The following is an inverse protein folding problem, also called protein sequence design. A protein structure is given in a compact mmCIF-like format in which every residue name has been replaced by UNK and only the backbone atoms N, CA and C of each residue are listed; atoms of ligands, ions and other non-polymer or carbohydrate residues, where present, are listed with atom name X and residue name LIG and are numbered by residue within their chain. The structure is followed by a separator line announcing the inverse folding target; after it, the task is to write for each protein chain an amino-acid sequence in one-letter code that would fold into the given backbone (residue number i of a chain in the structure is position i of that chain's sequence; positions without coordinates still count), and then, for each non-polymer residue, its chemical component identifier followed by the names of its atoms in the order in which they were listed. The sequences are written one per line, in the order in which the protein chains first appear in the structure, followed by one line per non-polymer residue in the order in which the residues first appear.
data_IF_015264875940
#
_entry.id   IF_015264875940
#
_cell.length_a   1.000
_cell.length_b   1.000
_cell.length_c   1.000
_cell.angle_alpha   90.00
_cell.angle_beta   90.00
_cell.angle_gamma   90.00
#
_symmetry.space_group_name_H-M   'P 1'
#
loop_
_entity.id
_entity.type
_entity.pdbx_description
1 polymer ?
#
# COMPACT_ATOMS: atom_id res chain seq x y z
N UNK A 1 4.02 -0.88 -3.99
CA UNK A 1 5.58 -1.37 -3.79
C UNK A 1 5.90 -2.51 -3.08
N UNK A 2 6.59 -3.11 -3.89
CA UNK A 2 7.15 -4.82 -3.85
C UNK A 2 8.43 -5.01 -3.73
N UNK A 3 9.12 -4.57 -3.28
CA UNK A 3 10.85 -4.34 -3.07
C UNK A 3 10.93 -5.64 -1.66
N UNK A 4 12.12 -5.90 -1.65
CA UNK A 4 12.55 -6.97 -0.61
C UNK A 4 12.06 -6.70 0.75
N UNK A 5 11.54 -7.19 1.63
CA UNK A 5 10.88 -6.92 3.09
C UNK A 5 12.50 -6.46 3.89
N UNK A 6 12.72 -4.82 3.62
CA UNK A 6 13.36 -3.98 4.37
C UNK A 6 12.93 -3.32 4.91
N UNK A 7 12.47 -2.66 5.92
CA UNK A 7 12.28 -1.39 6.83
C UNK A 7 12.22 -0.22 5.81
N UNK A 8 13.68 -0.08 5.78
CA UNK A 8 14.74 1.59 5.72
C UNK A 8 14.44 1.51 4.18
N UNK A 9 14.79 0.40 3.55
CA UNK A 9 14.77 0.63 2.29
C UNK A 9 12.78 0.80 1.55
N UNK A 10 12.00 0.14 2.30
CA UNK A 10 10.31 0.60 1.82
C UNK A 10 10.62 1.94 2.00
N UNK A 11 10.45 2.62 3.23
CA UNK A 11 11.06 3.66 4.03
C UNK A 11 11.54 4.80 2.88
N UNK A 12 12.30 4.50 1.95
CA UNK A 12 13.31 5.15 1.04
C UNK A 12 12.56 5.20 0.01
N UNK A 13 12.23 3.93 -0.55
CA UNK A 13 11.35 4.24 -2.16
C UNK A 13 9.58 5.03 -1.94
N UNK A 14 9.59 4.84 -0.84
CA UNK A 14 8.13 5.64 -0.30
C UNK A 14 8.38 7.07 -0.40
N UNK A 15 9.22 7.89 0.76
CA UNK A 15 10.06 9.08 0.08
C UNK A 15 10.44 9.73 -1.17
N UNK A 16 11.02 8.84 -1.91
CA UNK A 16 11.24 9.28 -3.03
C UNK A 16 10.37 9.04 -4.35
N UNK A 17 9.36 8.17 -4.37
CA UNK A 17 8.02 8.25 -4.82
C UNK A 17 7.27 9.17 -4.69
N UNK A 18 7.20 9.69 -3.86
CA UNK A 18 6.27 10.74 -2.94
C UNK A 18 6.85 12.31 -3.40
N UNK A 19 8.09 11.94 -3.82
CA UNK A 19 8.00 13.50 -4.79
C UNK A 19 8.22 13.39 -5.43
N UNK A 20 8.09 12.45 -6.78
CA UNK A 20 7.88 12.22 -7.92
C UNK A 20 6.38 12.40 -8.32
N UNK A 21 5.50 11.58 -7.59
CA UNK A 21 4.32 11.61 -7.82
C UNK A 21 3.33 12.79 -7.40
N UNK A 22 1.78 13.03 -8.32
CA UNK A 22 0.72 13.61 -7.71
C UNK A 22 0.51 14.11 -6.17
N UNK A 23 0.05 14.80 -5.82
CA UNK A 23 -0.58 15.46 -4.44
C UNK A 23 -1.49 14.22 -3.86
N UNK A 24 -2.13 13.66 -5.00
CA UNK A 24 -3.49 12.72 -4.84
C UNK A 24 -2.71 11.13 -4.99
N UNK A 25 -1.78 10.54 -4.96
CA UNK A 25 -1.18 9.41 -5.21
C UNK A 25 -1.30 8.83 -3.85
N UNK A 26 -1.52 7.42 -4.07
CA UNK A 26 -1.72 6.40 -3.01
C UNK A 26 -0.85 5.69 -2.86
N UNK A 27 -0.06 5.68 -1.94
CA UNK A 27 1.08 4.95 -1.91
C UNK A 27 0.56 3.19 -1.43
N UNK A 28 0.75 2.28 -1.85
CA UNK A 28 0.34 0.61 -1.57
C UNK A 28 1.40 0.15 -1.22
N UNK A 29 2.18 -0.96 -0.31
CA UNK A 29 3.14 -1.60 -0.24
C UNK A 29 2.32 -3.03 0.02
N UNK A 30 2.72 -4.19 -0.71
CA UNK A 30 2.73 -5.44 -0.36
C UNK A 30 3.29 -6.04 0.70
N UNK A 31 3.80 -5.26 1.72
CA UNK A 31 4.63 -6.31 2.68
C UNK A 31 3.96 -7.02 3.34
N UNK A 32 4.33 -8.35 4.63
CA UNK A 32 3.87 -9.47 5.05
C UNK A 32 4.07 -9.07 6.34
N UNK A 33 5.00 -8.63 6.92
CA UNK A 33 5.27 -8.77 7.98
C UNK A 33 5.28 -7.29 8.76
N UNK A 34 5.87 -6.13 7.53
CA UNK A 34 6.41 -4.57 8.29
C UNK A 34 4.81 -4.10 8.36
N UNK A 35 4.86 -3.42 10.04
CA UNK A 35 3.61 -2.72 9.79
C UNK A 35 3.28 -1.40 8.79
N UNK A 36 2.37 -1.46 7.90
CA UNK A 36 2.17 -0.42 7.17
C UNK A 36 2.30 1.09 7.61
N UNK A 37 1.95 1.42 9.63
CA UNK A 37 2.18 2.17 10.04
C UNK A 37 3.84 2.76 10.22
N UNK A 38 4.89 1.77 10.46
CA UNK A 38 5.83 2.00 10.37
C UNK A 38 6.68 2.35 8.82
N UNK A 39 6.50 1.98 7.89
CA UNK A 39 6.45 2.67 6.94
C UNK A 39 6.05 3.99 6.06
N UNK A 40 4.71 4.29 6.91
CA UNK A 40 4.03 5.57 6.87
C UNK A 40 4.74 6.84 7.69
N UNK A 41 5.61 6.76 8.47
CA UNK A 41 6.20 7.03 9.51
C UNK A 41 6.93 8.33 9.12
N UNK A 42 7.34 8.37 7.36
CA UNK A 42 8.54 9.21 6.71
C UNK A 42 7.86 9.83 5.70
N UNK A 43 6.45 9.44 5.86
CA UNK A 43 5.21 10.05 4.50
C UNK A 43 5.21 11.79 4.73
N UNK A 44 5.06 12.66 3.79
CA UNK A 44 4.29 13.44 4.17
C UNK A 44 2.72 13.66 4.15
N UNK A 45 1.74 12.34 3.08
CA UNK A 45 0.80 12.31 3.23
C UNK A 45 0.63 10.94 3.98
N UNK A 46 0.44 10.72 4.99
CA UNK A 46 0.38 9.25 5.70
C UNK A 46 -0.89 8.52 5.94
N UNK A 47 -2.04 9.38 5.54
CA UNK A 47 -3.45 9.60 5.13
C UNK A 47 -3.26 8.36 3.46
N UNK A 48 -2.25 8.86 2.91
CA UNK A 48 -2.46 8.50 1.70
C UNK A 48 -1.57 7.09 1.26
N UNK A 49 -1.23 6.31 2.48
CA UNK A 49 -0.26 5.34 2.65
C UNK A 49 -1.48 4.31 3.14
N UNK A 50 -1.04 3.08 2.27
CA UNK A 50 -2.13 1.71 2.49
C UNK A 50 -1.35 0.49 2.46
N UNK A 51 -1.77 -0.67 2.81
CA UNK A 51 -1.20 -1.91 2.48
C UNK A 51 -2.22 -2.99 1.44
N UNK A 52 -1.49 -3.08 0.64
CA UNK A 52 -2.06 -4.22 -0.38
C UNK A 52 -1.89 -5.46 -0.65
N UNK A 53 -1.75 -6.37 0.59
CA UNK A 53 -1.32 -7.64 0.46
C UNK A 53 -1.72 -8.66 -0.41
N UNK A 54 -0.84 -8.82 -1.72
CA UNK A 54 -1.35 -10.15 -2.04
C UNK A 54 -0.67 -11.07 -2.42
N UNK A 55 -1.36 -11.92 -2.68
CA UNK A 55 -0.71 -13.59 -2.58
C UNK A 55 -0.39 -14.60 -3.61
N UNK A 56 0.87 -15.14 -3.33
CA UNK A 56 1.58 -15.52 -4.49
C UNK A 56 1.06 -17.04 -4.80
N UNK A 57 0.93 -17.46 -5.92
CA UNK A 57 1.00 -16.48 -7.17
C UNK A 57 0.01 -15.67 -7.63
N UNK A 58 -0.20 -14.49 -7.82
CA UNK A 58 -0.55 -13.40 -8.00
C UNK A 58 -2.05 -13.26 -8.76
N UNK A 59 -1.47 -13.79 -9.52
CA UNK A 59 -2.86 -13.90 -10.89
C UNK A 59 -3.48 -15.28 -11.00
N UNK A 60 -3.09 -16.32 -9.67
CA UNK A 60 -4.42 -17.52 -9.25
C UNK A 60 -4.99 -16.98 -7.91
N UNK A 61 -4.10 -16.42 -7.29
CA UNK A 61 -4.76 -16.25 -5.71
C UNK A 61 -5.96 -14.99 -5.86
N UNK A 62 -7.10 -16.13 -5.56
CA UNK A 62 -8.58 -14.85 -5.57
C UNK A 62 -7.99 -13.32 -4.37
N UNK A 63 -7.68 -13.83 -3.33
CA UNK A 63 -7.59 -12.60 -2.27
C UNK A 63 -6.39 -11.68 -2.16
N UNK A 64 -6.90 -10.58 -1.67
CA UNK A 64 -6.39 -9.29 -1.67
C UNK A 64 -6.32 -8.76 -0.38
N UNK A 65 -5.66 -8.53 0.50
CA UNK A 65 -6.00 -7.90 1.99
C UNK A 65 -5.41 -6.55 2.38
N UNK A 66 -6.47 -6.05 2.03
CA UNK A 66 -6.35 -4.17 2.69
C UNK A 66 -6.36 -4.04 3.52
N UNK A 67 -5.09 -3.74 3.73
CA UNK A 67 -4.80 -3.13 5.73
C UNK A 67 -4.52 -1.79 5.42
N UNK A 68 -5.61 -0.96 6.32
CA UNK A 68 -5.40 0.41 6.76
C UNK A 68 -4.45 0.37 7.94
N UNK A 69 -4.20 1.44 8.32
CA UNK A 69 -3.57 2.34 9.73
C UNK A 69 -4.95 3.79 10.26
N UNK A 70 -4.41 3.98 11.19
CA UNK A 70 -5.30 4.79 12.23
C UNK A 70 -5.67 6.53 11.22
N UNK A 71 -4.42 6.62 10.16
CA UNK A 71 -4.55 7.72 9.44
C UNK A 71 -4.95 7.79 7.99
N UNK A 72 -4.90 6.12 7.35
CA UNK A 72 -5.64 6.13 6.30
C UNK A 72 -6.88 6.66 6.18
N UNK A 73 -6.59 7.07 5.04
CA UNK A 73 -7.71 8.20 4.67
C UNK A 73 -8.84 7.38 3.91
N UNK A 74 -10.31 7.29 4.44
CA UNK A 74 -11.47 6.50 4.01
C UNK A 74 -11.15 6.63 2.50
N UNK A 75 -11.48 7.70 1.47
CA UNK A 75 -11.44 7.87 -0.11
C UNK A 75 -10.26 6.79 -0.41
N UNK A 76 -9.09 6.86 -0.04
CA UNK A 76 -7.66 5.66 0.59
C UNK A 76 -7.99 4.45 0.45
N UNK A 77 -8.78 3.81 1.04
CA UNK A 77 -9.30 2.52 1.51
C UNK A 77 -10.01 2.20 0.65
N UNK A 78 -11.23 2.95 0.37
CA UNK A 78 -12.10 3.10 -1.29
C UNK A 78 -11.38 2.93 -2.52
N UNK A 79 -10.58 3.46 -3.04
CA UNK A 79 -9.50 3.43 -3.77
C UNK A 79 -9.22 2.09 -4.05
N UNK A 80 -8.29 1.77 -3.10
CA UNK A 80 -8.01 0.41 -3.00
C UNK A 80 -8.45 -0.60 -3.48
N UNK A 81 -9.79 -0.83 -2.27
CA UNK A 81 -10.73 -2.29 -2.67
C UNK A 81 -11.28 -1.74 -4.02
N UNK A 82 -11.86 -0.62 -4.73
CA UNK A 82 -12.12 -0.87 -6.10
C UNK A 82 -10.97 -1.60 -6.70
N UNK A 83 -9.96 -0.90 -6.71
CA UNK A 83 -8.86 -1.26 -7.55
C UNK A 83 -8.97 -3.17 -7.57
N UNK A 84 -8.74 -3.38 -6.07
CA UNK A 84 -8.50 -4.66 -6.12
C UNK A 84 -9.97 -5.49 -7.02
N UNK A 85 -11.08 -5.28 -6.65
CA UNK A 85 -12.00 -5.65 -7.79
C UNK A 85 -11.92 -5.40 -9.11
N UNK A 86 -11.41 -4.23 -9.80
CA UNK A 86 -11.62 -4.60 -11.08
C UNK A 86 -9.72 -4.96 -11.38
N UNK A 87 -8.99 -5.55 -10.54
CA UNK A 87 -8.09 -6.58 -10.52
C UNK A 87 -8.89 -8.13 -10.91
N UNK A 88 -10.24 -8.19 -10.46
CA UNK A 88 -11.04 -9.64 -10.20
C UNK A 88 -10.26 -10.45 -9.33
N UNK A 89 -9.80 -9.31 -7.98
CA UNK A 89 -10.09 -10.27 -6.62
C UNK A 89 -11.31 -10.07 -6.09
N UNK A 90 -11.13 -10.91 -4.77
CA UNK A 90 -11.96 -10.36 -3.21
C UNK A 90 -11.14 -10.10 -2.45
N UNK A 91 -11.57 -8.49 -2.28
CA UNK A 91 -11.25 -7.84 -1.40
C UNK A 91 -11.95 -7.95 -0.18
#
# INVERSE_FOLDING_TARGET
EAVFEDLDLKRKVLAETEVETKEDCIFASNTSAIPISEIAIVSQRPEQVIGMHYFSPVQKMPLLEIVVTKRTAKWVAATAVQLGIAQGKNV
#
